data_IF_339840761390
#
_entry.id   IF_339840761390
#
_cell.length_a   1.000
_cell.length_b   1.000
_cell.length_c   1.000
_cell.angle_alpha   90.00
_cell.angle_beta   90.00
_cell.angle_gamma   90.00
#
_symmetry.space_group_name_H-M   'P 1'
#
loop_
_entity.id
_entity.type
_entity.pdbx_description
1 polymer ?
#
# COMPACT_ATOMS: atom_id res chain seq x y z
N UNK A 1 -20.50 1.41 15.07
CA UNK A 1 -19.13 2.44 15.01
C UNK A 1 -17.88 1.44 15.30
N UNK A 2 -17.14 0.67 15.48
CA UNK A 2 -16.38 -0.35 15.22
C UNK A 2 -16.18 -1.09 13.88
N UNK A 3 -17.29 -2.31 14.00
CA UNK A 3 -17.45 -2.85 13.18
C UNK A 3 -17.36 -2.11 11.31
N UNK A 4 -17.75 -0.86 11.41
CA UNK A 4 -17.66 -0.08 10.02
C UNK A 4 -15.96 0.18 9.70
N UNK A 5 -15.56 0.14 10.75
CA UNK A 5 -13.89 0.90 10.83
C UNK A 5 -13.32 -0.48 10.75
N UNK A 6 -13.30 -1.47 11.01
CA UNK A 6 -13.11 -2.83 10.93
C UNK A 6 -13.46 -3.34 8.88
N UNK A 7 -14.43 -3.28 8.36
CA UNK A 7 -14.71 -3.09 6.99
C UNK A 7 -13.96 -2.15 6.86
N UNK A 8 -13.33 -0.88 6.39
CA UNK A 8 -12.87 -0.14 5.59
C UNK A 8 -11.37 -0.15 5.66
N UNK A 9 -10.91 -1.37 6.81
CA UNK A 9 -9.74 -1.56 7.10
C UNK A 9 -9.18 -2.75 6.04
N UNK A 10 -10.10 -3.74 6.17
CA UNK A 10 -9.88 -5.05 5.13
C UNK A 10 -10.30 -4.39 3.32
N UNK A 11 -11.32 -3.54 3.29
CA UNK A 11 -10.92 -2.69 1.91
C UNK A 11 -9.80 -2.27 1.50
N UNK A 12 -9.39 -1.44 2.78
CA UNK A 12 -7.92 -0.99 2.19
C UNK A 12 -6.64 -1.99 2.07
N UNK A 13 -6.66 -2.45 3.28
CA UNK A 13 -5.88 -4.36 3.04
C UNK A 13 -5.92 -5.06 1.42
N UNK A 14 -7.05 -5.03 0.98
CA UNK A 14 -7.77 -6.01 -0.22
C UNK A 14 -6.87 -4.35 -1.48
N UNK A 15 -7.23 -3.10 -1.27
CA UNK A 15 -6.46 -2.99 -2.09
C UNK A 15 -5.34 -2.21 -2.49
N UNK A 16 -4.45 -2.18 -1.48
CA UNK A 16 -3.25 -2.57 -1.12
C UNK A 16 -2.63 -3.90 -1.64
N UNK A 17 -3.13 -4.47 -1.23
CA UNK A 17 -2.44 -5.79 -1.29
C UNK A 17 -2.67 -6.10 -3.14
N UNK A 18 -3.96 -5.48 -3.97
CA UNK A 18 -4.16 -5.84 -5.32
C UNK A 18 -3.13 -4.85 -6.17
N UNK A 19 -2.73 -3.50 -5.55
CA UNK A 19 -1.92 -2.58 -5.82
C UNK A 19 -0.44 -2.96 -5.77
N UNK A 20 -0.26 -4.05 -5.03
CA UNK A 20 0.96 -4.56 -4.74
C UNK A 20 1.41 -5.62 -5.40
N UNK A 21 0.46 -6.63 -6.01
CA UNK A 21 0.45 -7.77 -6.78
C UNK A 21 0.82 -7.49 -8.29
N UNK A 22 0.31 -6.04 -8.93
CA UNK A 22 0.35 -5.78 -10.01
C UNK A 22 1.58 -5.50 -10.10
N UNK A 23 3.13 -4.90 -8.83
CA UNK A 23 4.73 -4.74 -9.29
C UNK A 23 5.30 -5.66 -8.93
N UNK A 24 6.36 -5.93 -10.16
CA UNK A 24 7.28 -6.56 -9.73
C UNK A 24 8.40 -6.49 -9.10
N UNK A 25 8.38 -6.90 -7.66
CA UNK A 25 9.20 -6.54 -6.62
C UNK A 25 10.05 -6.73 -6.74
N UNK A 26 11.32 -6.23 -6.06
CA UNK A 26 12.68 -7.44 -6.65
C UNK A 26 13.19 -6.89 -5.14
N UNK A 27 12.36 -6.94 -4.35
CA UNK A 27 12.56 -7.40 -2.84
C UNK A 27 12.77 -9.07 -2.57
N UNK A 28 12.82 -8.99 -0.88
CA UNK A 28 13.24 -10.47 -0.61
C UNK A 28 11.83 -10.69 0.21
N UNK A 29 11.22 -11.75 0.61
CA UNK A 29 9.95 -11.91 1.55
C UNK A 29 9.47 -11.17 2.16
N UNK A 30 10.35 -10.98 3.58
CA UNK A 30 10.48 -10.55 4.26
C UNK A 30 10.59 -8.98 4.64
N UNK A 31 11.56 -8.20 3.68
CA UNK A 31 11.21 -6.64 3.73
C UNK A 31 9.66 -6.54 2.43
N UNK A 32 9.24 -6.83 1.67
CA UNK A 32 8.23 -7.25 1.07
C UNK A 32 7.19 -7.26 1.58
N UNK A 33 7.04 -7.80 3.19
CA UNK A 33 5.72 -7.97 4.26
C UNK A 33 5.91 -7.12 5.07
N UNK A 34 7.30 -6.12 5.31
CA UNK A 34 7.37 -4.83 6.17
C UNK A 34 7.17 -4.21 5.56
N UNK A 35 7.63 -3.72 3.91
CA UNK A 35 6.66 -2.85 3.19
C UNK A 35 5.25 -2.27 3.09
N UNK A 36 4.23 -3.64 3.44
CA UNK A 36 3.21 -3.50 3.00
C UNK A 36 2.68 -3.41 4.72
N UNK A 37 3.28 -3.79 5.56
CA UNK A 37 2.69 -3.15 6.61
C UNK A 37 2.90 -1.94 7.36
N UNK A 38 4.22 -1.08 6.37
CA UNK A 38 4.53 0.07 6.89
C UNK A 38 3.43 0.89 6.24
N UNK A 39 2.81 0.65 4.99
CA UNK A 39 2.10 1.50 4.30
C UNK A 39 0.58 1.34 4.82
N UNK A 40 0.08 0.65 5.30
CA UNK A 40 -1.33 0.20 6.27
C UNK A 40 -1.26 0.99 7.59
N UNK A 41 0.20 0.84 8.21
CA UNK A 41 0.46 1.97 9.15
C UNK A 41 0.32 3.42 8.74
N UNK A 42 0.35 3.82 8.03
CA UNK A 42 0.13 5.07 7.57
C UNK A 42 -1.40 5.28 6.95
N UNK A 43 -1.64 4.64 6.23
CA UNK A 43 -3.20 4.90 5.65
C UNK A 43 -4.17 4.70 6.64
N UNK A 44 -3.44 3.91 7.96
CA UNK A 44 -4.68 3.83 9.53
C UNK A 44 -4.17 4.48 10.06
N UNK A 45 -3.01 5.65 10.01
CA UNK A 45 -2.57 6.62 10.91
C UNK A 45 -2.30 5.97 12.31
N UNK A 46 -1.60 4.54 12.32
CA UNK A 46 -1.13 3.87 13.59
C UNK A 46 0.59 4.04 13.85
N UNK A 47 1.11 4.59 12.66
CA UNK A 47 2.36 5.48 12.48
C UNK A 47 2.35 6.82 11.81
N UNK A 48 2.89 7.54 11.98
CA UNK A 48 2.63 8.73 10.99
C UNK A 48 3.86 8.81 10.04
N UNK A 49 4.94 8.27 10.35
CA UNK A 49 6.70 8.04 9.17
C UNK A 49 6.85 6.64 9.07
N UNK A 50 7.55 6.55 8.48
CA UNK A 50 8.06 4.75 7.87
C UNK A 50 9.17 5.06 7.34
N UNK A 51 10.20 4.86 7.78
CA UNK A 51 11.63 4.76 7.12
C UNK A 51 11.43 4.01 6.08
N UNK A 52 12.16 4.24 4.72
CA UNK A 52 12.02 3.69 3.52
C UNK A 52 13.67 2.50 3.39
N UNK A 53 13.73 1.90 4.51
CA UNK A 53 14.89 0.48 4.35
C UNK A 53 14.55 -1.05 3.55
N UNK A 54 14.13 -0.93 2.64
CA UNK A 54 13.45 -1.95 2.78
C UNK A 54 14.51 -3.17 2.11
N UNK A 55 15.79 -2.68 1.64
CA UNK A 55 16.59 -3.41 0.99
C UNK A 55 16.13 -3.60 -0.78
N UNK A 56 16.77 -3.23 -1.52
CA UNK A 56 17.06 -2.89 -3.24
C UNK A 56 17.72 -2.11 -3.49
N UNK A 57 17.95 -2.22 -5.30
CA UNK A 57 18.13 -0.82 -5.39
C UNK A 57 16.98 0.53 -5.78
N UNK A 58 17.98 1.42 -4.92
CA UNK A 58 17.34 2.78 -4.49
C UNK A 58 16.48 3.33 -5.97
N UNK A 59 16.73 3.13 -6.99
CA UNK A 59 15.94 3.86 -8.18
C UNK A 59 14.35 2.83 -8.32
N UNK A 60 14.76 1.65 -8.37
CA UNK A 60 13.58 0.41 -8.53
C UNK A 60 12.51 0.85 -7.60
N UNK A 61 13.04 0.80 -6.00
CA UNK A 61 12.53 1.14 -5.09
C UNK A 61 11.63 2.12 -5.42
N UNK A 62 12.08 3.65 -5.65
CA UNK A 62 11.16 4.78 -5.54
C UNK A 62 10.25 4.33 -6.89
N UNK A 63 10.54 3.69 -7.78
CA UNK A 63 9.52 3.50 -9.23
C UNK A 63 8.29 2.73 -8.92
N UNK A 64 8.87 1.60 -7.87
CA UNK A 64 7.81 0.59 -7.63
C UNK A 64 6.55 1.32 -6.25
N UNK A 65 7.27 2.32 -5.62
CA UNK A 65 6.29 2.94 -4.88
C UNK A 65 5.44 4.33 -5.53
N UNK A 66 6.01 5.07 -6.26
CA UNK A 66 5.33 5.79 -7.29
C UNK A 66 4.39 4.93 -8.14
N UNK A 67 4.59 3.89 -8.94
CA UNK A 67 3.26 3.11 -9.22
C UNK A 67 2.24 2.49 -8.39
N UNK A 68 2.71 2.00 -7.39
CA UNK A 68 1.75 1.77 -6.36
C UNK A 68 0.82 2.54 -5.89
N UNK A 69 1.17 4.09 -5.66
CA UNK A 69 0.14 5.18 -5.38
C UNK A 69 -0.75 5.36 -6.79
N UNK A 70 0.21 5.38 -7.61
CA UNK A 70 -0.66 5.07 -8.77
C UNK A 70 -2.10 4.20 -9.23
N UNK A 71 -1.44 2.93 -9.23
CA UNK A 71 -2.57 2.60 -8.72
C UNK A 71 -3.40 2.15 -7.86
N UNK A 72 -3.48 2.73 -6.67
CA UNK A 72 -4.15 3.25 -5.43
C UNK A 72 -5.14 4.35 -6.06
N UNK A 73 -4.67 5.39 -6.60
CA UNK A 73 -5.40 6.70 -7.33
C UNK A 73 -6.48 6.37 -8.71
N UNK A 74 -6.15 5.14 -9.41
CA UNK A 74 -6.52 4.09 -10.23
C UNK A 74 -7.97 3.66 -9.67
N UNK A 75 -7.98 2.79 -8.29
CA UNK A 75 -8.70 1.97 -8.22
C UNK A 75 -9.33 3.12 -7.33
N UNK A 76 -9.41 4.36 -6.44
CA UNK A 76 -10.09 5.14 -5.69
C UNK A 76 -11.00 5.96 -6.76
N UNK A 77 -10.17 6.12 -8.12
CA UNK A 77 -11.08 7.27 -9.44
C UNK A 77 -12.72 6.33 -9.54
N UNK A 78 -12.68 5.26 -9.95
CA UNK A 78 -14.21 4.53 -10.19
C UNK A 78 -14.81 4.31 -8.73
N UNK A 79 -14.50 3.96 -7.74
CA UNK A 79 -14.87 3.68 -6.87
C UNK A 79 -15.75 5.54 -5.93
N UNK A 80 -15.17 6.72 -6.53
CA UNK A 80 -15.96 7.79 -6.00
C UNK A 80 -16.78 8.36 -7.26
N UNK A 81 -16.80 7.65 -8.46
CA UNK A 81 -17.75 7.75 -9.49
C UNK A 81 -19.30 6.94 -8.70
N UNK A 82 -19.37 6.28 -8.16
CA UNK A 82 -20.38 5.35 -7.57
C UNK A 82 -21.21 6.01 -6.47
N UNK A 83 -20.41 7.15 -5.37
CA UNK A 83 -20.87 7.89 -4.67
C UNK A 83 -21.66 8.94 -5.01
#
# INVERSE_FOLDING_TARGET
>A
MAAAAAGAYEEMLRVVEACASRIQWRLRPSSKRRLLNDILFLCTGLRPVILVDYGGTMPQLQENLCSLLHHAQQAISPLLLYI
#
